data_IF_909125853701
#
_entry.id   IF_909125853701
#
_cell.length_a   1.000
_cell.length_b   1.000
_cell.length_c   1.000
_cell.angle_alpha   90.00
_cell.angle_beta   90.00
_cell.angle_gamma   90.00
#
_symmetry.space_group_name_H-M   'P 1'
#
loop_
_entity.id
_entity.type
_entity.pdbx_description
1 polymer ?
#
# COMPACT_ATOMS: atom_id res chain seq x y z
N UNK A 1 12.48 -1.42 -8.50
CA UNK A 1 12.43 -0.82 -7.20
C UNK A 1 12.14 -2.21 -6.34
N UNK A 2 12.77 -3.21 -6.43
CA UNK A 2 12.21 -4.63 -5.48
C UNK A 2 13.38 -5.29 -4.79
N UNK A 3 13.27 -5.19 -3.45
CA UNK A 3 14.36 -5.54 -2.89
C UNK A 3 13.86 -6.76 -2.05
N UNK A 4 15.11 -8.08 -1.40
CA UNK A 4 14.66 -8.95 -0.84
C UNK A 4 14.49 -8.25 0.60
N UNK A 5 13.58 -9.33 1.39
CA UNK A 5 13.55 -9.38 2.90
C UNK A 5 13.82 -8.54 3.97
N UNK A 6 15.62 -9.20 3.55
CA UNK A 6 16.90 -8.76 4.35
C UNK A 6 17.34 -7.35 3.99
N UNK A 7 16.85 -6.82 2.69
CA UNK A 7 17.34 -5.69 2.13
C UNK A 7 17.40 -4.30 3.48
N UNK A 8 18.46 -3.63 3.51
CA UNK A 8 18.54 -2.72 4.60
C UNK A 8 17.52 -1.49 4.62
N UNK A 9 17.01 -1.41 6.01
CA UNK A 9 15.68 -0.68 5.75
C UNK A 9 16.34 0.79 5.14
N UNK A 10 17.48 1.21 5.20
CA UNK A 10 17.80 2.58 4.61
C UNK A 10 17.89 2.64 3.03
N UNK A 11 18.02 1.95 3.09
CA UNK A 11 18.40 1.69 1.37
C UNK A 11 17.02 1.48 0.49
N UNK A 12 16.00 0.80 1.48
CA UNK A 12 14.21 0.87 0.79
C UNK A 12 13.74 2.37 1.04
N UNK A 13 13.70 3.26 2.23
CA UNK A 13 13.94 4.36 2.13
C UNK A 13 14.64 4.92 1.50
N UNK A 14 15.56 5.18 0.80
CA UNK A 14 16.28 5.71 -0.46
C UNK A 14 15.77 5.81 -1.91
N UNK A 15 14.93 4.51 -1.65
CA UNK A 15 14.47 4.18 -3.05
C UNK A 15 12.69 4.45 -3.36
N UNK A 16 11.92 4.58 -1.64
CA UNK A 16 10.90 5.21 -1.76
C UNK A 16 10.96 6.91 -1.70
N UNK A 17 11.98 7.58 -1.43
CA UNK A 17 12.35 9.00 -1.20
C UNK A 17 12.73 8.82 -3.13
N UNK A 18 13.55 8.28 -3.75
CA UNK A 18 13.54 8.58 -5.08
C UNK A 18 12.56 8.30 -6.25
N UNK A 19 11.81 7.48 -6.01
CA UNK A 19 10.71 6.90 -6.96
C UNK A 19 9.44 6.65 -6.72
N UNK A 20 8.92 7.12 -5.13
CA UNK A 20 8.05 7.17 -4.92
C UNK A 20 7.29 5.84 -4.15
N UNK A 21 8.02 4.89 -4.43
CA UNK A 21 7.72 3.47 -4.08
C UNK A 21 8.91 2.51 -3.94
N UNK A 22 8.29 1.81 -3.08
CA UNK A 22 9.66 0.41 -3.46
C UNK A 22 8.68 -0.27 -2.99
N UNK A 23 9.16 -1.87 -3.47
CA UNK A 23 8.56 -3.61 -2.86
C UNK A 23 9.46 -4.27 -2.26
N UNK A 24 9.51 -4.67 -1.26
CA UNK A 24 10.46 -5.58 -0.40
C UNK A 24 9.49 -7.04 -0.35
N UNK A 25 10.11 -8.07 -1.22
CA UNK A 25 9.72 -9.53 -1.41
C UNK A 25 10.30 -10.23 -0.11
N UNK A 26 9.34 -10.94 0.26
CA UNK A 26 9.52 -12.13 1.41
C UNK A 26 9.89 -11.36 2.72
N UNK A 27 9.51 -10.13 3.05
CA UNK A 27 9.16 -9.33 4.26
C UNK A 27 8.61 -9.97 5.87
N UNK A 28 7.66 -10.73 5.30
CA UNK A 28 7.60 -11.60 6.49
C UNK A 28 7.21 -13.38 5.56
N UNK A 29 7.54 -13.97 6.95
CA UNK A 29 7.18 -15.59 6.58
C UNK A 29 5.55 -15.81 6.51
N UNK A 30 5.66 -17.16 5.52
CA UNK A 30 4.28 -17.70 5.61
C UNK A 30 3.62 -17.65 6.95
N UNK A 31 4.04 -18.13 7.94
CA UNK A 31 3.41 -18.51 8.92
C UNK A 31 2.66 -16.90 9.65
N UNK A 32 3.46 -15.86 9.38
CA UNK A 32 2.89 -14.43 10.06
C UNK A 32 1.77 -14.17 8.67
N UNK A 33 2.23 -14.77 7.63
CA UNK A 33 0.79 -14.21 6.61
C UNK A 33 -0.66 -15.36 6.86
N UNK A 34 -0.16 -16.66 7.11
CA UNK A 34 -1.18 -17.44 7.84
C UNK A 34 -2.09 -16.42 8.99
N UNK A 35 -1.14 -16.43 9.97
CA UNK A 35 -2.03 -16.22 11.52
C UNK A 35 -2.58 -14.85 11.03
N UNK A 36 -2.07 -13.66 9.94
CA UNK A 36 -2.98 -12.31 9.41
C UNK A 36 -4.42 -12.83 9.36
N UNK A 37 -4.23 -14.09 8.66
CA UNK A 37 -5.42 -14.64 7.21
C UNK A 37 -5.94 -15.27 8.34
N UNK A 38 -6.15 -15.95 9.24
CA UNK A 38 -6.62 -16.85 10.28
C UNK A 38 -7.14 -15.56 11.53
N UNK A 39 -6.73 -14.77 11.75
CA UNK A 39 -7.49 -13.81 12.38
C UNK A 39 -8.46 -12.79 12.16
N UNK A 40 -8.48 -12.81 10.28
CA UNK A 40 -9.59 -11.94 9.70
C UNK A 40 -10.73 -12.57 9.06
N UNK A 41 -10.10 -14.01 9.24
CA UNK A 41 -11.20 -14.64 8.47
C UNK A 41 -12.85 -14.71 9.23
N UNK A 42 -12.80 -14.43 10.26
CA UNK A 42 -14.54 -14.50 10.84
C UNK A 42 -15.06 -13.52 9.92
N UNK A 43 -14.63 -11.77 9.89
CA UNK A 43 -14.45 -10.53 9.43
C UNK A 43 -15.26 -10.83 7.95
N UNK A 44 -14.96 -11.84 6.94
CA UNK A 44 -14.88 -11.45 5.78
C UNK A 44 -16.66 -12.46 5.45
N UNK A 45 -17.08 -13.06 6.42
CA UNK A 45 -18.04 -13.71 6.75
C UNK A 45 -19.44 -12.38 6.62
N UNK A 46 -18.64 -11.60 7.35
CA UNK A 46 -19.55 -10.09 7.72
C UNK A 46 -19.63 -8.94 6.56
N UNK A 47 -18.43 -9.32 5.86
CA UNK A 47 -17.89 -7.82 4.99
C UNK A 47 -19.26 -7.79 3.95
N UNK A 48 -19.17 -6.57 3.33
CA UNK A 48 -19.95 -6.40 1.97
C UNK A 48 -19.00 -5.77 0.90
N UNK A 49 -19.56 -6.05 -0.43
CA UNK A 49 -19.07 -5.82 -1.26
C UNK A 49 -18.91 -4.32 -1.20
N UNK A 50 -17.88 -3.36 -1.70
CA UNK A 50 -18.24 -1.83 -1.98
C UNK A 50 -19.22 -1.30 -3.12
N UNK A 51 -19.91 -0.53 -2.69
CA UNK A 51 -21.61 0.21 -3.41
C UNK A 51 -20.83 0.90 -4.41
N UNK A 52 -19.17 1.55 -4.25
CA UNK A 52 -18.77 2.36 -5.31
C UNK A 52 -18.47 1.75 -6.46
N UNK A 53 -17.66 2.04 -7.64
CA UNK A 53 -16.54 1.90 -8.50
C UNK A 53 -15.45 2.31 -7.98
N UNK A 54 -14.83 3.41 -7.16
CA UNK A 54 -13.94 3.41 -6.45
C UNK A 54 -13.36 2.76 -5.57
N UNK A 55 -14.71 1.83 -4.48
CA UNK A 55 -14.00 0.83 -3.72
C UNK A 55 -14.22 -0.95 -4.06
N UNK A 56 -14.78 -0.96 -5.45
CA UNK A 56 -15.09 -1.98 -6.20
C UNK A 56 -16.12 -2.36 -5.44
N UNK A 57 -17.01 -3.17 -6.68
CA UNK A 57 -18.28 -3.70 -6.35
C UNK A 57 -18.23 -4.98 -6.35
N UNK A 58 -17.20 -5.70 -6.75
CA UNK A 58 -16.86 -7.20 -6.13
C UNK A 58 -15.96 -7.26 -5.42
N UNK A 59 -15.19 -6.27 -4.43
CA UNK A 59 -13.97 -6.34 -3.44
C UNK A 59 -15.12 -5.70 -1.99
N UNK A 60 -14.49 -6.54 -1.36
CA UNK A 60 -14.82 -6.98 0.15
C UNK A 60 -14.15 -5.79 0.63
N UNK A 61 -14.26 -4.67 1.82
CA UNK A 61 -13.28 -4.32 2.37
C UNK A 61 -14.00 -4.36 3.95
N UNK A 62 -12.77 -3.81 5.17
CA UNK A 62 -13.10 -3.79 6.07
C UNK A 62 -11.97 -2.98 6.85
N UNK A 63 -12.35 -2.52 8.00
CA UNK A 63 -11.00 -1.46 8.50
C UNK A 63 -10.88 -1.69 9.97
N UNK A 64 -10.04 -0.81 10.70
CA UNK A 64 -9.72 -1.15 12.10
C UNK A 64 -9.04 -2.68 12.50
N UNK A 65 -8.07 -2.93 11.48
CA UNK A 65 -7.43 -4.07 11.41
C UNK A 65 -6.58 -4.13 13.18
N UNK A 66 -6.33 -3.31 13.77
CA UNK A 66 -5.62 -3.30 14.79
C UNK A 66 -6.19 -4.14 16.26
N UNK A 67 -7.78 -3.63 15.92
CA UNK A 67 -8.59 -3.99 16.83
C UNK A 67 -9.14 -5.46 16.67
N UNK A 68 -8.68 -5.72 15.40
CA UNK A 68 -9.04 -7.10 14.60
C UNK A 68 -8.31 -8.05 14.76
N UNK A 69 -6.73 -8.48 14.93
CA UNK A 69 -5.81 -9.05 14.74
C UNK A 69 -4.60 -8.36 14.97
N UNK A 70 -4.00 -9.66 16.00
CA UNK A 70 -2.36 -9.16 17.17
C UNK A 70 -1.89 -8.96 15.77
N UNK A 71 -1.21 -10.05 14.71
CA UNK A 71 -0.47 -10.68 14.11
C UNK A 71 -0.74 -9.45 12.92
N UNK A 72 -1.63 -8.69 12.59
CA UNK A 72 -1.15 -6.82 11.46
C UNK A 72 -0.26 -6.05 12.59
N UNK A 73 -0.37 -5.83 13.79
CA UNK A 73 0.52 -5.29 14.56
C UNK A 73 1.96 -5.28 14.43
N UNK A 74 2.12 -6.31 13.95
CA UNK A 74 3.85 -6.67 13.67
C UNK A 74 4.22 -6.52 12.41
N UNK A 75 3.32 -6.14 11.70
CA UNK A 75 2.96 -5.67 10.20
C UNK A 75 3.81 -4.12 10.02
N UNK A 76 2.56 -3.74 10.77
CA UNK A 76 2.82 -2.01 11.41
C UNK A 76 4.20 -1.63 12.12
N UNK A 77 4.58 -2.70 12.62
CA UNK A 77 5.83 -1.89 13.10
C UNK A 77 7.15 -2.56 12.50
N UNK A 78 6.77 -3.30 11.78
CA UNK A 78 8.46 -3.50 10.86
C UNK A 78 9.50 -2.73 10.62
N UNK A 79 10.60 -2.70 10.84
CA UNK A 79 11.20 -2.34 10.96
C UNK A 79 11.57 -1.42 9.44
N UNK A 80 11.77 -2.05 8.59
CA UNK A 80 11.38 -1.59 7.01
C UNK A 80 10.50 0.02 6.76
N UNK A 81 9.46 -0.64 7.81
CA UNK A 81 8.27 0.64 7.15
C UNK A 81 8.39 1.42 8.32
N UNK A 82 8.78 1.30 9.25
CA UNK A 82 9.17 2.79 10.43
C UNK A 82 9.86 3.35 10.13
N UNK A 83 11.61 2.74 9.60
CA UNK A 83 12.51 3.03 8.63
C UNK A 83 11.96 4.14 7.64
N UNK A 84 11.43 3.98 6.55
CA UNK A 84 10.73 4.34 5.62
C UNK A 84 9.74 5.63 6.07
N UNK A 85 9.08 5.96 6.68
CA UNK A 85 8.05 6.20 7.74
C UNK A 85 8.77 7.76 8.38
N UNK A 86 9.93 7.14 8.79
CA UNK A 86 10.28 7.90 9.27
C UNK A 86 11.59 9.27 8.55
N UNK A 87 11.98 8.16 7.74
CA UNK A 87 12.61 9.45 6.60
C UNK A 87 11.51 10.04 5.84
N UNK A 88 10.71 9.24 5.65
CA UNK A 88 9.43 10.34 4.68
C UNK A 88 8.72 11.61 5.15
N UNK A 89 8.18 11.36 6.98
CA UNK A 89 7.79 12.13 7.39
C UNK A 89 7.72 12.88 8.50
N UNK A 90 9.14 12.55 9.15
CA UNK A 90 9.59 13.21 10.17
C UNK A 90 10.49 14.56 9.82
N UNK A 91 10.99 14.97 9.00
CA UNK A 91 11.64 16.11 8.16
C UNK A 91 10.24 16.80 8.12
N UNK A 92 9.09 16.82 8.28
CA UNK A 92 7.87 17.32 8.10
C UNK A 92 6.73 18.04 9.11
N UNK A 93 7.17 17.03 10.08
CA UNK A 93 6.24 17.28 11.70
C UNK A 93 7.22 16.18 12.83
N UNK A 94 6.44 16.43 13.91
CA UNK A 94 7.14 16.23 15.16
C UNK A 94 6.82 15.05 15.29
N UNK A 95 5.70 14.04 15.17
CA UNK A 95 5.64 12.85 15.16
C UNK A 95 4.16 12.86 13.95
N UNK A 96 4.03 11.58 13.56
CA UNK A 96 3.16 10.93 12.67
C UNK A 96 2.16 9.69 13.69
N UNK A 97 1.72 8.94 12.74
CA UNK A 97 0.34 8.22 13.35
C UNK A 97 -0.31 7.35 12.53
N UNK A 98 -0.53 6.03 13.08
CA UNK A 98 -1.71 5.61 11.91
C UNK A 98 -2.62 6.01 12.01
N UNK A 99 -2.62 5.96 10.60
CA UNK A 99 -4.25 6.83 10.29
C UNK A 99 -5.62 5.90 9.61
N UNK A 100 -4.91 4.99 8.99
CA UNK A 100 -6.13 3.71 8.64
C UNK A 100 -5.23 2.41 8.35
N UNK A 101 -6.27 1.08 8.90
CA UNK A 101 -6.35 -0.19 8.50
C UNK A 101 -6.78 -0.71 8.47
N UNK A 102 -6.81 -1.19 6.87
CA UNK A 102 -7.94 -2.01 6.03
C UNK A 102 -7.32 -3.30 5.58
N UNK A 103 -8.59 -3.97 4.51
CA UNK A 103 -8.16 -5.25 4.08
C UNK A 103 -9.31 -4.76 2.82
N UNK A 104 -8.49 -5.40 1.60
CA UNK A 104 -9.33 -6.11 0.49
C UNK A 104 -8.91 -6.57 0.05
N UNK A 105 -10.43 -7.50 -0.39
CA UNK A 105 -10.20 -8.94 -1.14
C UNK A 105 -11.12 -9.10 -2.26
N UNK A 106 -10.45 -8.94 -3.51
CA UNK A 106 -11.11 -8.71 -4.52
C UNK A 106 -11.27 -10.49 -5.13
N UNK A 107 -12.56 -9.79 -5.73
CA UNK A 107 -13.10 -11.52 -6.30
C UNK A 107 -13.37 -10.95 -7.83
N UNK A 108 -13.54 -12.09 -8.83
CA UNK A 108 -12.93 -12.29 -10.09
C UNK A 108 -14.14 -11.25 -10.35
N UNK A 109 -13.66 -10.67 -11.31
CA UNK A 109 -14.28 -10.11 -12.56
C UNK A 109 -14.62 -8.70 -11.89
N UNK A 110 -13.89 -8.31 -10.56
CA UNK A 110 -13.52 -7.00 -10.18
C UNK A 110 -12.79 -6.00 -11.56
N UNK A 111 -13.31 -4.62 -11.13
CA UNK A 111 -12.84 -3.60 -12.38
C UNK A 111 -11.01 -2.99 -11.56
N UNK A 112 -10.69 -2.51 -12.88
CA UNK A 112 -9.07 -2.03 -12.44
C UNK A 112 -9.91 -0.49 -11.28
N UNK A 113 -9.56 0.10 -10.32
CA UNK A 113 -9.70 1.25 -9.66
C UNK A 113 -8.80 2.28 -10.84
N UNK A 114 -9.61 3.32 -10.47
CA UNK A 114 -9.36 4.14 -11.19
C UNK A 114 -7.36 5.05 -10.25
N UNK A 115 -6.66 5.35 -10.94
CA UNK A 115 -5.52 5.92 -11.02
C UNK A 115 -5.50 7.18 -9.78
N UNK A 116 -5.52 7.44 -8.88
CA UNK A 116 -5.49 8.53 -7.67
C UNK A 116 -4.12 8.47 -6.85
N UNK A 117 -4.26 9.15 -5.97
CA UNK A 117 -3.21 10.19 -4.85
C UNK A 117 -4.59 10.04 -3.95
N UNK A 118 -3.63 8.82 -2.66
CA UNK A 118 -4.29 9.34 -1.24
C UNK A 118 -4.49 10.54 -1.04
N UNK A 119 -3.15 11.36 -1.20
CA UNK A 119 -3.63 12.76 -0.68
C UNK A 119 -4.38 13.64 -1.41
N UNK A 120 -4.82 13.40 -2.47
CA UNK A 120 -6.09 13.81 -3.28
C UNK A 120 -7.33 14.55 -2.39
N UNK A 121 -7.28 14.15 -1.29
CA UNK A 121 -8.89 14.43 -0.26
C UNK A 121 -8.07 15.86 0.01
N UNK A 122 -6.71 16.21 0.10
CA UNK A 122 -6.28 17.51 0.72
C UNK A 122 -6.35 18.37 -0.16
N UNK A 123 -6.71 19.60 -0.17
CA UNK A 123 -6.85 21.03 -0.91
C UNK A 123 -5.12 21.54 -0.36
N UNK A 124 -4.12 20.18 -1.72
CA UNK A 124 -2.60 20.68 -1.23
C UNK A 124 -2.47 20.22 -2.59
N UNK A 125 -1.55 21.43 -3.15
CA UNK A 125 -0.96 21.63 -4.83
C UNK A 125 0.10 20.49 -4.72
N UNK A 126 0.56 19.75 -5.37
CA UNK A 126 1.43 18.61 -5.64
C UNK A 126 2.38 19.46 -7.06
N UNK A 127 3.72 19.06 -7.02
CA UNK A 127 4.13 18.24 -5.81
C UNK A 127 4.24 18.82 -4.70
N UNK A 128 4.45 18.05 -3.34
CA UNK A 128 4.14 18.56 -1.80
C UNK A 128 5.20 17.92 -0.89
N UNK A 129 5.71 18.17 0.33
CA UNK A 129 5.84 16.98 1.09
C UNK A 129 5.18 15.78 1.34
N UNK A 130 5.26 14.49 1.70
CA UNK A 130 4.91 13.23 1.62
C UNK A 130 4.00 13.50 3.15
N UNK A 131 2.57 13.65 2.87
CA UNK A 131 1.70 13.41 4.00
C UNK A 131 1.34 12.17 5.00
N UNK A 132 1.09 10.79 3.68
CA UNK A 132 1.10 9.92 4.53
C UNK A 132 2.55 8.70 3.67
N UNK A 133 2.30 7.82 4.45
CA UNK A 133 3.56 6.50 3.81
C UNK A 133 1.97 5.48 4.00
N UNK A 134 2.03 4.40 2.86
CA UNK A 134 1.32 3.73 3.06
C UNK A 134 1.37 2.20 2.68
N UNK A 135 1.14 1.59 2.73
CA UNK A 135 1.97 -0.39 2.66
C UNK A 135 0.82 -0.67 2.12
N UNK A 136 0.80 -1.77 1.18
CA UNK A 136 -0.05 -3.05 0.48
C UNK A 136 0.45 -4.37 0.83
N UNK A 137 0.22 -5.12 1.65
CA UNK A 137 0.79 -6.51 2.26
C UNK A 137 0.08 -7.56 1.23
N UNK A 138 0.74 -8.29 0.97
CA UNK A 138 0.70 -9.04 -0.06
C UNK A 138 -0.18 -10.70 0.88
N UNK A 139 -1.48 -10.53 1.06
CA UNK A 139 -1.69 -12.06 1.87
C UNK A 139 -2.74 -13.16 1.00
N UNK A 140 -1.96 -12.84 -0.08
CA UNK A 140 -2.11 -13.90 -1.46
C UNK A 140 -1.12 -13.24 -2.35
N UNK A 141 -0.52 -14.25 -3.41
CA UNK A 141 0.40 -13.54 -5.02
C UNK A 141 -0.68 -12.34 -5.37
N UNK A 142 0.25 -11.23 -5.68
CA UNK A 142 -0.02 -9.68 -6.45
C UNK A 142 0.21 -10.72 -8.15
N UNK A 143 -0.58 -10.62 -8.92
CA UNK A 143 -0.05 -10.95 -10.21
C UNK A 143 -0.99 -9.57 -11.25
N UNK A 144 -0.35 -9.51 -12.30
CA UNK A 144 -1.23 -8.33 -13.12
C UNK A 144 -2.41 -8.87 -13.37
N UNK A 145 -2.66 -10.07 -13.26
CA UNK A 145 -4.49 -10.69 -13.60
C UNK A 145 -5.48 -10.70 -12.48
N UNK A 146 -4.40 -10.41 -11.14
CA UNK A 146 -5.42 -10.80 -10.07
C UNK A 146 -5.94 -9.31 -9.03
N UNK A 147 -5.37 -8.65 -9.57
CA UNK A 147 -5.63 -6.57 -9.45
C UNK A 147 -4.39 -6.58 -8.38
N UNK A 148 -3.65 -7.05 -8.44
CA UNK A 148 -2.05 -6.66 -8.02
C UNK A 148 -2.47 -5.06 -8.28
N UNK A 149 -1.74 -4.12 -7.12
CA UNK A 149 -2.21 -2.79 -7.31
C UNK A 149 -0.75 -2.33 -8.48
N UNK A 150 -1.37 -1.20 -9.27
CA UNK A 150 -0.17 -0.46 -10.09
C UNK A 150 -0.07 0.72 -9.87
N UNK A 151 0.78 1.19 -10.05
CA UNK A 151 1.45 2.33 -9.88
C UNK A 151 2.63 3.58 -11.17
N UNK A 152 2.39 4.48 -10.78
CA UNK A 152 3.29 5.27 -11.56
C UNK A 152 4.61 5.98 -10.82
N UNK A 153 5.68 5.39 -11.47
CA UNK A 153 6.80 5.58 -10.61
C UNK A 153 7.16 7.29 -10.76
N UNK A 154 8.05 7.55 -10.01
CA UNK A 154 8.35 9.01 -10.10
C UNK A 154 6.98 10.09 -9.75
N UNK A 155 5.93 9.83 -10.14
CA UNK A 155 4.64 10.62 -10.17
C UNK A 155 4.42 11.32 -8.66
N UNK A 156 5.21 11.31 -7.59
CA UNK A 156 5.12 11.55 -6.28
C UNK A 156 5.49 13.42 -7.03
N UNK A 157 6.14 13.31 -7.88
CA UNK A 157 6.78 14.59 -8.05
C UNK A 157 6.42 15.46 -9.02
N UNK A 158 5.03 14.71 -9.72
CA UNK A 158 4.68 15.46 -10.89
C UNK A 158 3.46 16.55 -9.85
N UNK A 159 3.12 17.50 -11.02
CA UNK A 159 1.93 18.50 -10.77
C UNK A 159 0.15 17.55 -11.01
N UNK A 160 -0.41 18.35 -9.88
CA UNK A 160 -1.79 17.77 -9.97
C UNK A 160 -2.50 18.09 -11.65
N UNK A 161 -2.17 18.46 -12.57
CA UNK A 161 -2.64 18.18 -14.46
C UNK A 161 -2.44 17.40 -15.10
N UNK A 162 -1.08 16.66 -14.84
CA UNK A 162 -0.17 15.64 -15.14
C UNK A 162 -0.77 14.66 -15.18
N UNK A 163 -1.41 14.23 -16.34
CA UNK A 163 -2.10 12.33 -16.42
C UNK A 163 -0.70 11.69 -16.61
N UNK A 164 -0.69 10.27 -16.61
CA UNK A 164 0.21 9.48 -16.48
C UNK A 164 -0.34 8.76 -18.22
N UNK A 165 0.33 8.68 -19.06
CA UNK A 165 0.18 7.63 -19.77
C UNK A 165 0.19 5.98 -19.33
N UNK A 166 -0.61 5.46 -20.55
CA UNK A 166 -0.71 3.96 -19.81
C UNK A 166 0.51 3.23 -19.75
N UNK A 167 1.70 3.62 -20.53
CA UNK A 167 3.13 3.02 -20.73
C UNK A 167 4.20 2.99 -18.99
N UNK A 168 3.35 4.65 -18.71
CA UNK A 168 4.35 5.10 -17.00
C UNK A 168 3.60 3.76 -16.15
N UNK A 169 2.08 3.33 -16.08
CA UNK A 169 1.86 2.69 -15.33
C UNK A 169 2.27 1.02 -15.69
N UNK A 170 2.91 1.02 -14.18
CA UNK A 170 3.45 -0.52 -13.48
C UNK A 170 2.44 -1.70 -12.60
N UNK A 171 2.38 -2.44 -12.78
CA UNK A 171 1.65 -3.47 -11.85
C UNK A 171 2.80 -4.03 -11.19
N UNK A 172 2.55 -3.93 -9.70
CA UNK A 172 3.28 -4.64 -8.77
C UNK A 172 3.17 -5.87 -8.21
N UNK A 173 4.07 -6.83 -9.06
CA UNK A 173 3.75 -7.90 -8.84
C UNK A 173 4.78 -8.99 -7.64
N UNK A 174 4.36 -8.98 -6.61
CA UNK A 174 5.28 -9.98 -5.35
C UNK A 174 4.12 -10.65 -5.64
N UNK A 175 4.91 -11.97 -4.64
CA UNK A 175 4.67 -13.26 -3.81
C UNK A 175 4.05 -12.51 -2.47
N UNK A 176 2.88 -13.39 -1.69
CA UNK A 176 2.61 -13.85 -0.70
C UNK A 176 3.66 -13.62 0.55
N UNK A 177 3.37 -12.44 1.79
CA UNK A 177 4.56 -11.70 2.35
C UNK A 177 4.88 -10.81 2.01
N UNK A 178 4.90 -10.26 0.94
CA UNK A 178 5.63 -9.07 0.60
C UNK A 178 4.97 -8.40 1.11
N UNK A 179 5.46 -6.32 0.37
CA UNK A 179 5.42 -5.56 1.10
C UNK A 179 5.28 -4.90 -0.17
N UNK A 180 4.48 -3.52 -0.94
CA UNK A 180 4.72 -2.32 -1.28
C UNK A 180 4.28 -1.14 -0.80
N UNK A 181 5.52 -0.45 -0.49
CA UNK A 181 5.28 0.57 0.24
C UNK A 181 5.57 1.99 -0.41
N UNK A 182 4.55 3.04 -0.25
CA UNK A 182 4.91 3.97 -1.28
C UNK A 182 3.92 5.66 -0.78
N UNK A 183 4.73 6.33 -1.20
CA UNK A 183 4.08 7.75 -0.45
C UNK A 183 2.77 8.02 -1.11
N UNK A 184 1.93 8.90 -0.34
CA UNK A 184 0.31 9.28 -0.34
C UNK A 184 0.23 10.00 -1.91
N UNK A 185 1.79 10.97 -2.11
CA UNK A 185 1.62 11.59 -3.32
C UNK A 185 1.96 10.79 -4.73
N UNK A 186 1.96 9.60 -4.70
CA UNK A 186 2.26 8.64 -6.07
C UNK A 186 1.34 7.83 -6.41
N UNK A 187 1.07 8.13 -7.59
CA UNK A 187 -0.47 7.80 -7.86
C UNK A 187 -0.27 6.36 -8.55
N UNK A 188 -1.77 5.84 -7.73
CA UNK A 188 -1.39 4.59 -8.08
C UNK A 188 -3.27 4.04 -7.95
N UNK A 189 -3.77 2.91 -8.24
CA UNK A 189 -4.58 2.34 -8.21
C UNK A 189 -4.75 0.88 -8.63
#
# INVERSE_FOLDING_TARGET
NTFAGDARPETVAAAVAEDGYAVVRDAVDADTVAAVKADLAPYFAQAHDGHEEFYGKLTKRFGALLAKSTAVQTLLVHPTILAVADDALLPHCVRYRVHYTGVMHLEPGETRQVLHRDIGVYPIASPCPPLTVATMWALSDFTRENGGTRLVPGSHRWSNDRVPEPEEVVATEMPAGSVLIYTGNTIHG
#
